data_IF_339155077780
#
_entry.id   IF_339155077780
#
_cell.length_a   1.000
_cell.length_b   1.000
_cell.length_c   1.000
_cell.angle_alpha   90.00
_cell.angle_beta   90.00
_cell.angle_gamma   90.00
#
_symmetry.space_group_name_H-M   'P 1'
#
loop_
_entity.id
_entity.type
_entity.pdbx_description
1 polymer ?
#
# COMPACT_ATOMS: atom_id res chain seq x y z
N UNK A 1 -59.26 36.09 -31.59
CA UNK A 1 -58.95 34.89 -31.09
C UNK A 1 -57.35 34.77 -30.39
N UNK A 2 -56.80 34.40 -29.33
CA UNK A 2 -55.66 34.57 -28.84
C UNK A 2 -55.48 32.96 -28.69
N UNK A 3 -54.23 32.72 -29.35
CA UNK A 3 -53.54 31.65 -29.53
C UNK A 3 -52.74 31.29 -28.08
N UNK A 4 -52.60 30.49 -27.59
CA UNK A 4 -52.10 30.47 -25.65
C UNK A 4 -51.50 29.09 -25.80
N UNK A 5 -50.12 29.64 -25.88
CA UNK A 5 -48.91 28.81 -26.13
C UNK A 5 -48.45 27.85 -24.58
N UNK A 6 -48.88 26.54 -24.06
CA UNK A 6 -48.29 26.13 -23.42
C UNK A 6 -47.12 25.97 -23.36
N UNK A 7 -46.07 26.24 -22.67
CA UNK A 7 -44.47 26.33 -22.13
C UNK A 7 -44.93 24.55 -21.60
N UNK A 8 -44.58 23.77 -21.65
CA UNK A 8 -44.34 22.69 -21.10
C UNK A 8 -42.71 22.83 -20.81
N UNK A 9 -42.11 22.69 -19.31
CA UNK A 9 -40.92 22.74 -18.70
C UNK A 9 -41.10 21.12 -18.30
N UNK A 10 -39.82 20.25 -19.07
CA UNK A 10 -39.46 19.08 -18.75
C UNK A 10 -38.33 19.22 -17.59
N UNK A 11 -38.85 18.83 -16.63
CA UNK A 11 -38.07 18.72 -15.08
C UNK A 11 -36.64 17.53 -16.13
N UNK A 12 -35.81 17.75 -16.17
CA UNK A 12 -34.57 16.70 -16.27
C UNK A 12 -34.14 16.31 -15.07
N UNK A 13 -34.50 15.37 -14.03
CA UNK A 13 -33.80 14.56 -12.89
C UNK A 13 -32.81 14.20 -13.20
N UNK A 14 -31.71 14.67 -12.90
CA UNK A 14 -30.36 13.81 -13.81
C UNK A 14 -30.35 13.27 -12.21
N UNK A 15 -30.54 11.85 -12.45
CA UNK A 15 -30.35 10.98 -11.34
C UNK A 15 -28.67 10.73 -11.57
N UNK A 16 -27.81 11.31 -10.40
CA UNK A 16 -26.69 11.08 -10.19
C UNK A 16 -26.76 9.56 -9.76
N UNK A 17 -26.69 8.92 -10.35
CA UNK A 17 -25.97 7.29 -10.18
C UNK A 17 -24.81 7.44 -9.10
N UNK A 18 -24.54 7.92 -8.10
CA UNK A 18 -23.47 7.91 -7.06
C UNK A 18 -22.96 6.01 -7.61
N UNK A 19 -22.09 5.62 -8.40
CA UNK A 19 -21.01 4.75 -8.57
C UNK A 19 -20.71 4.83 -7.68
N UNK A 20 -20.66 4.22 -6.33
CA UNK A 20 -20.30 3.58 -5.02
C UNK A 20 -19.21 2.90 -5.66
N UNK A 21 -17.73 3.35 -5.96
CA UNK A 21 -16.81 2.70 -5.93
C UNK A 21 -15.88 2.02 -4.90
N UNK A 22 -16.12 0.10 -5.13
CA UNK A 22 -15.49 -0.33 -3.45
C UNK A 22 -14.36 0.23 -3.46
N UNK A 23 -13.49 0.25 -2.34
CA UNK A 23 -11.94 0.07 -1.90
C UNK A 23 -11.06 -0.75 -2.70
N UNK A 24 -10.10 -0.63 -2.60
CA UNK A 24 -9.06 -1.34 -3.17
C UNK A 24 -8.25 -2.32 -2.46
N UNK A 25 -8.58 -3.08 -2.83
CA UNK A 25 -8.13 -4.52 -2.02
C UNK A 25 -6.70 -4.60 -1.80
N UNK A 26 -6.01 -4.17 -1.14
CA UNK A 26 -4.49 -4.63 -1.07
C UNK A 26 -3.50 -5.81 0.17
N UNK A 27 -3.56 -7.00 -0.44
CA UNK A 27 -3.20 -7.87 0.61
C UNK A 27 -2.03 -7.35 1.07
N UNK A 28 -2.03 -7.79 2.80
CA UNK A 28 -0.87 -6.74 3.92
C UNK A 28 0.43 -8.16 4.23
N UNK A 29 1.65 -7.57 3.21
CA UNK A 29 2.66 -8.45 3.38
C UNK A 29 2.06 -9.64 2.64
N UNK A 30 1.23 -9.78 1.74
CA UNK A 30 0.27 -10.60 1.24
C UNK A 30 -0.83 -10.96 1.82
N UNK A 31 -1.09 -12.44 1.70
CA UNK A 31 -2.01 -12.83 2.40
C UNK A 31 -1.76 -13.31 3.65
N UNK A 32 -1.29 -12.48 4.52
CA UNK A 32 -0.32 -13.39 5.98
C UNK A 32 -1.45 -13.73 6.60
N UNK A 33 -2.70 -13.53 6.71
CA UNK A 33 -3.89 -14.20 7.83
C UNK A 33 -3.74 -15.57 7.40
N UNK A 34 -3.44 -16.55 6.32
CA UNK A 34 -3.08 -17.82 5.53
C UNK A 34 -1.80 -18.49 5.51
N UNK A 35 -0.76 -17.44 4.90
CA UNK A 35 0.87 -17.58 4.87
C UNK A 35 1.63 -16.72 5.70
N UNK A 36 2.73 -17.46 5.89
CA UNK A 36 3.87 -16.27 5.78
C UNK A 36 4.23 -15.34 5.72
N UNK A 37 3.94 -13.94 6.47
CA UNK A 37 4.27 -12.81 6.07
C UNK A 37 5.70 -12.61 4.84
N UNK A 38 5.00 -11.43 3.82
CA UNK A 38 6.36 -10.97 3.11
C UNK A 38 7.28 -12.15 2.57
N UNK A 39 6.57 -13.68 1.87
CA UNK A 39 6.88 -14.54 1.37
C UNK A 39 6.74 -14.35 -0.32
N UNK A 40 7.43 -15.27 -0.95
CA UNK A 40 6.46 -15.00 -2.17
C UNK A 40 5.44 -15.97 -2.23
N UNK A 41 5.12 -17.03 -1.38
CA UNK A 41 3.62 -18.07 -1.47
C UNK A 41 2.89 -17.21 -0.68
N UNK A 42 3.07 -15.91 0.08
CA UNK A 42 1.72 -15.27 0.55
C UNK A 42 1.51 -14.45 -0.74
N UNK A 43 2.28 -13.69 -1.37
CA UNK A 43 2.05 -12.63 -2.18
C UNK A 43 1.55 -13.42 -3.34
N UNK A 44 1.81 -14.63 -3.64
CA UNK A 44 0.77 -15.52 -4.91
C UNK A 44 -0.77 -16.15 -3.80
N UNK A 45 -0.87 -16.03 -3.07
CA UNK A 45 -2.09 -16.28 -2.00
C UNK A 45 -2.89 -14.99 -2.13
N UNK A 46 -2.45 -14.06 -2.12
CA UNK A 46 -2.95 -12.85 -2.50
C UNK A 46 -3.62 -12.42 -3.56
N UNK A 47 -2.85 -12.93 -4.53
CA UNK A 47 -3.32 -12.72 -5.45
C UNK A 47 -4.30 -13.93 -6.65
N UNK A 48 -4.05 -14.84 -6.00
CA UNK A 48 -5.01 -15.93 -6.25
C UNK A 48 -6.57 -15.41 -5.32
N UNK A 49 -6.62 -15.15 -4.07
CA UNK A 49 -8.01 -14.09 -3.48
C UNK A 49 -8.56 -13.03 -4.51
N UNK A 50 -7.70 -12.53 -5.03
CA UNK A 50 -8.18 -11.49 -6.14
C UNK A 50 -8.00 -10.18 -5.13
N UNK A 51 -6.84 -9.95 -4.65
CA UNK A 51 -6.49 -8.49 -4.18
C UNK A 51 -6.12 -7.72 -5.46
N UNK A 52 -6.19 -6.37 -4.96
CA UNK A 52 -6.04 -5.46 -6.47
C UNK A 52 -4.71 -5.11 -6.04
N UNK A 53 -3.92 -5.14 -5.07
CA UNK A 53 -2.29 -4.86 -4.88
C UNK A 53 -1.66 -5.96 -4.04
N UNK A 54 -0.48 -5.30 -3.35
CA UNK A 54 0.26 -6.19 -2.49
C UNK A 54 0.84 -5.14 -1.73
N UNK A 55 0.80 -5.24 -0.20
CA UNK A 55 1.79 -4.41 0.61
C UNK A 55 2.89 -5.52 0.72
N UNK A 56 4.16 -4.87 1.18
CA UNK A 56 5.43 -5.64 1.42
C UNK A 56 6.21 -4.71 2.21
N UNK A 57 6.93 -4.97 2.86
CA UNK A 57 7.86 -4.35 3.85
C UNK A 57 9.32 -4.54 3.36
N UNK A 58 10.57 -3.44 2.96
CA UNK A 58 12.03 -3.76 2.81
C UNK A 58 12.89 -3.37 3.40
N UNK A 59 13.99 -3.39 3.46
CA UNK A 59 15.18 -3.25 4.43
C UNK A 59 16.53 -3.05 3.40
N UNK A 60 17.20 -2.64 3.38
CA UNK A 60 18.19 -3.02 2.75
C UNK A 60 19.55 -3.55 3.55
N UNK A 61 20.11 -5.06 3.30
CA UNK A 61 21.01 -5.86 3.80
C UNK A 61 21.90 -5.29 4.14
N UNK A 62 23.01 -6.04 4.56
CA UNK A 62 24.23 -5.13 4.77
C UNK A 62 24.99 -5.34 3.41
N UNK A 63 24.63 -6.10 2.39
CA UNK A 63 25.44 -6.32 1.02
C UNK A 63 24.95 -4.86 0.29
N UNK A 64 23.73 -4.46 0.33
CA UNK A 64 23.34 -3.15 -0.42
C UNK A 64 21.55 -3.48 -0.92
N UNK A 65 21.59 -5.01 -1.22
CA UNK A 65 20.38 -5.39 -1.41
C UNK A 65 19.11 -5.14 -1.05
N UNK A 66 17.98 -5.20 -1.78
CA UNK A 66 16.70 -4.99 -0.86
C UNK A 66 16.18 -6.08 -0.79
N UNK A 67 15.33 -6.25 0.36
CA UNK A 67 15.24 -7.47 1.08
C UNK A 67 14.03 -7.47 1.88
N UNK A 68 12.83 -8.36 1.46
CA UNK A 68 11.45 -8.06 1.93
C UNK A 68 11.05 -8.91 3.18
N UNK A 69 10.96 -8.11 4.27
CA UNK A 69 10.53 -8.77 5.67
C UNK A 69 10.81 -7.63 6.32
N UNK A 70 9.75 -7.87 7.63
CA UNK A 70 9.35 -6.58 8.70
C UNK A 70 10.14 -6.15 9.61
N UNK A 71 10.39 -7.29 10.40
CA UNK A 71 11.15 -7.31 11.60
C UNK A 71 12.69 -6.88 11.36
N UNK A 72 13.27 -5.79 12.33
CA UNK A 72 14.26 -5.46 12.44
C UNK A 72 15.15 -6.43 13.01
N UNK A 73 14.84 -7.33 13.69
CA UNK A 73 15.35 -9.03 13.84
C UNK A 73 14.87 -9.65 13.88
N UNK A 74 16.05 -10.61 13.40
CA UNK A 74 15.30 -12.29 12.30
C UNK A 74 15.08 -13.26 13.22
N UNK A 75 15.63 -13.21 14.80
CA UNK A 75 14.57 -13.78 14.96
C UNK A 75 13.87 -14.41 15.61
N UNK A 76 12.59 -13.17 15.69
CA UNK A 76 11.07 -14.03 16.11
C UNK A 76 10.52 -14.70 14.93
N UNK A 77 10.56 -14.44 13.58
CA UNK A 77 10.11 -15.37 12.49
C UNK A 77 11.37 -16.07 11.81
N UNK A 78 12.66 -16.21 11.94
CA UNK A 78 13.65 -16.74 11.17
C UNK A 78 14.29 -17.81 11.92
N UNK A 79 14.72 -18.83 11.40
CA UNK A 79 16.13 -19.39 12.06
C UNK A 79 17.68 -18.90 12.17
N UNK A 80 17.77 -17.50 11.99
CA UNK A 80 18.88 -16.82 11.91
C UNK A 80 18.38 -15.72 13.21
N UNK A 81 19.75 -15.42 14.22
CA UNK A 81 19.57 -14.31 14.91
C UNK A 81 20.45 -12.97 14.29
N UNK A 82 19.90 -11.80 15.12
CA UNK A 82 20.52 -10.30 14.74
C UNK A 82 19.61 -10.11 13.71
N UNK A 83 20.51 -8.32 13.12
CA UNK A 83 19.69 -7.44 12.63
C UNK A 83 19.73 -7.48 11.32
N UNK A 84 18.73 -7.76 10.55
CA UNK A 84 18.80 -7.75 8.86
C UNK A 84 19.29 -6.68 8.10
N UNK A 85 20.18 -5.52 8.32
CA UNK A 85 20.80 -4.55 8.00
C UNK A 85 21.74 -4.81 8.11
N UNK A 86 22.28 -5.63 9.03
CA UNK A 86 23.80 -6.20 9.32
C UNK A 86 23.91 -7.36 8.79
N UNK A 87 23.20 -8.21 7.89
CA UNK A 87 23.20 -9.90 7.50
C UNK A 87 23.51 -9.44 6.38
N UNK A 88 24.57 -9.93 5.70
CA UNK A 88 24.49 -10.26 4.24
C UNK A 88 23.47 -10.54 3.37
N UNK A 89 23.05 -11.09 1.93
CA UNK A 89 22.10 -11.42 1.69
C UNK A 89 22.38 -12.85 1.53
N UNK A 90 23.56 -13.30 1.26
CA UNK A 90 23.97 -14.54 0.99
C UNK A 90 23.37 -15.65 2.62
N UNK A 91 23.57 -14.72 3.65
CA UNK A 91 22.89 -15.26 4.73
C UNK A 91 21.43 -15.47 4.61
N UNK A 92 20.86 -14.48 4.33
CA UNK A 92 19.72 -14.38 4.55
C UNK A 92 18.78 -15.32 3.75
N UNK A 93 19.41 -15.35 2.16
CA UNK A 93 19.10 -16.47 1.27
C UNK A 93 19.36 -17.72 2.24
N UNK A 94 19.94 -18.14 3.15
CA UNK A 94 19.96 -19.14 4.08
C UNK A 94 18.45 -19.41 5.10
N UNK A 95 18.50 -17.96 5.43
CA UNK A 95 16.86 -18.08 6.33
C UNK A 95 15.86 -18.52 6.28
N UNK A 96 15.14 -19.05 6.94
CA UNK A 96 13.92 -20.45 6.86
C UNK A 96 12.88 -19.49 7.65
N UNK A 97 11.60 -18.80 6.99
CA UNK A 97 11.01 -18.07 7.62
C UNK A 97 10.07 -18.95 7.69
N UNK A 98 9.22 -19.39 9.40
CA UNK A 98 8.80 -20.33 10.22
C UNK A 98 8.84 -21.47 9.82
N UNK A 99 10.40 -21.74 9.36
CA UNK A 99 11.16 -22.94 9.24
C UNK A 99 10.95 -23.23 7.67
N UNK A 100 10.43 -22.79 6.74
CA UNK A 100 9.64 -23.33 5.19
C UNK A 100 9.88 -22.46 4.26
N UNK A 101 9.98 -20.70 4.41
CA UNK A 101 9.88 -19.92 2.99
C UNK A 101 11.51 -19.23 3.42
N UNK A 102 11.95 -18.63 2.57
CA UNK A 102 13.03 -17.82 1.72
C UNK A 102 12.46 -16.69 1.89
N UNK A 103 13.07 -15.36 2.56
CA UNK A 103 13.47 -14.20 2.53
C UNK A 103 13.44 -13.77 0.61
N UNK A 104 12.83 -13.32 0.20
CA UNK A 104 12.70 -12.36 -1.36
C UNK A 104 13.19 -11.51 -1.24
N UNK A 105 14.09 -11.06 -2.07
CA UNK A 105 14.60 -9.74 -2.59
C UNK A 105 13.10 -8.73 -3.02
N UNK A 106 13.10 -7.91 -3.00
CA UNK A 106 12.65 -6.60 -4.13
C UNK A 106 12.05 -7.24 -5.41
N UNK A 107 13.89 -7.56 -5.99
CA UNK A 107 13.25 -7.97 -7.44
C UNK A 107 12.56 -9.12 -7.66
N UNK A 108 12.88 -9.92 -6.43
CA UNK A 108 11.81 -11.42 -6.88
C UNK A 108 10.28 -11.42 -6.93
N UNK A 109 10.09 -9.87 -6.02
CA UNK A 109 8.44 -9.68 -6.12
C UNK A 109 8.35 -9.13 -7.12
N UNK A 110 9.65 -7.89 -7.32
CA UNK A 110 8.83 -7.36 -9.10
C UNK A 110 8.32 -8.04 -9.99
N UNK A 111 9.57 -9.08 -10.08
CA UNK A 111 9.44 -9.96 -11.49
C UNK A 111 8.26 -11.00 -11.24
N UNK A 112 7.76 -11.43 -9.88
CA UNK A 112 6.66 -12.44 -9.71
C UNK A 112 5.42 -11.94 -10.17
N UNK A 113 5.52 -10.31 -10.02
CA UNK A 113 3.96 -9.41 -9.73
C UNK A 113 4.40 -8.83 -11.58
N UNK A 114 5.02 -8.70 -12.21
CA UNK A 114 5.63 -8.26 -13.37
C UNK A 114 4.14 -7.10 -13.93
N UNK A 115 4.09 -6.28 -12.86
CA UNK A 115 3.05 -5.06 -13.41
C UNK A 115 1.94 -5.00 -13.38
N UNK A 116 1.04 -6.39 -12.98
CA UNK A 116 -0.07 -6.91 -13.17
C UNK A 116 -1.22 -6.00 -12.09
N UNK A 117 -0.31 -5.61 -10.61
CA UNK A 117 -1.30 -5.30 -9.41
C UNK A 117 -0.38 -4.33 -9.17
N UNK A 118 -1.01 -3.33 -8.11
CA UNK A 118 -0.21 -2.03 -7.36
C UNK A 118 0.51 -3.09 -6.42
N UNK A 119 1.88 -2.46 -6.76
CA UNK A 119 3.12 -2.74 -5.50
C UNK A 119 2.72 -1.32 -4.23
N UNK A 120 2.62 -1.46 -3.41
CA UNK A 120 3.01 -0.80 -1.98
C UNK A 120 3.64 -1.04 -1.51
N UNK A 121 5.37 -0.39 -1.36
CA UNK A 121 6.79 -0.62 -0.78
C UNK A 121 6.66 -0.14 0.64
N UNK A 122 6.70 -0.32 1.71
CA UNK A 122 6.94 0.47 3.08
C UNK A 122 8.73 0.17 2.87
N UNK A 123 9.06 1.55 3.05
CA UNK A 123 10.60 1.53 3.57
C UNK A 123 10.51 1.65 5.00
N UNK A 124 11.34 0.51 5.60
CA UNK A 124 10.99 0.22 6.78
C UNK A 124 12.72 0.82 7.55
N UNK A 125 13.75 0.37 6.43
CA UNK A 125 14.88 0.50 6.92
C UNK A 125 15.64 2.34 6.85
N UNK A 126 16.37 2.50 7.39
CA UNK A 126 17.12 4.08 6.84
C UNK A 126 18.08 3.50 5.58
N UNK A 127 17.99 4.55 4.79
CA UNK A 127 18.55 4.60 3.37
C UNK A 127 17.85 3.22 2.86
N UNK A 128 16.69 3.47 2.45
CA UNK A 128 16.07 2.57 1.70
C UNK A 128 15.77 3.23 0.71
N UNK A 129 15.17 4.56 0.77
CA UNK A 129 14.82 5.38 -0.58
C UNK A 129 15.63 5.27 -1.78
N UNK A 130 16.88 5.60 -1.92
CA UNK A 130 17.60 5.79 -2.84
C UNK A 130 18.09 4.44 -3.73
N UNK A 131 18.00 3.41 -3.41
CA UNK A 131 18.73 1.85 -3.18
C UNK A 131 17.04 1.51 -4.38
N UNK A 132 15.56 1.95 -3.47
CA UNK A 132 14.88 1.62 -4.15
C UNK A 132 13.51 2.46 -5.23
N UNK A 133 14.24 3.74 -5.34
CA UNK A 133 14.46 4.36 -6.45
C UNK A 133 15.02 3.76 -7.55
N UNK A 134 16.42 3.30 -7.42
CA UNK A 134 17.15 3.34 -8.47
C UNK A 134 16.84 1.80 -9.06
N UNK A 135 16.49 1.04 -8.63
CA UNK A 135 15.83 -0.46 -8.83
C UNK A 135 14.56 -0.11 -9.87
N UNK A 136 13.57 0.55 -9.32
CA UNK A 136 12.27 0.96 -9.72
C UNK A 136 12.64 1.80 -11.34
N UNK A 137 13.77 2.64 -10.97
CA UNK A 137 14.05 3.28 -12.55
C UNK A 137 14.68 2.39 -13.37
N UNK A 138 14.98 1.27 -13.04
CA UNK A 138 15.35 0.02 -13.88
C UNK A 138 14.08 -0.67 -14.67
N UNK A 139 13.51 -1.02 -13.67
CA UNK A 139 12.46 -1.57 -14.08
C UNK A 139 11.57 -0.70 -14.88
N UNK A 140 11.12 0.40 -14.93
CA UNK A 140 10.37 1.39 -15.68
C UNK A 140 10.82 1.23 -17.28
N UNK A 141 11.95 1.13 -16.92
CA UNK A 141 13.14 1.28 -18.78
C UNK A 141 13.08 0.10 -19.09
N UNK A 142 12.97 -1.11 -18.26
CA UNK A 142 13.23 -2.32 -19.18
C UNK A 142 12.23 -3.44 -18.94
N UNK A 143 10.87 -2.91 -18.14
CA UNK A 143 10.16 -4.11 -17.88
C UNK A 143 8.69 -3.28 -17.97
N UNK A 144 8.07 -4.20 -18.04
CA UNK A 144 6.03 -3.56 -18.04
C UNK A 144 5.59 -3.06 -16.93
N UNK A 145 6.33 -2.62 -15.93
CA UNK A 145 6.04 -1.72 -14.83
C UNK A 145 5.78 -0.39 -15.13
N UNK A 146 4.16 -0.13 -14.70
CA UNK A 146 4.09 2.01 -14.59
C UNK A 146 4.29 2.36 -13.54
N UNK A 147 5.38 3.65 -13.49
CA UNK A 147 4.88 4.23 -12.09
C UNK A 147 3.44 4.13 -11.26
N UNK A 148 2.51 4.50 -11.88
CA UNK A 148 1.13 4.40 -11.63
C UNK A 148 0.84 3.81 -10.86
N UNK A 149 1.54 1.92 -11.04
CA UNK A 149 1.30 0.64 -10.31
C UNK A 149 2.02 0.36 -9.06
N UNK A 150 2.70 1.33 -8.22
CA UNK A 150 4.27 1.61 -7.43
C UNK A 150 3.20 2.49 -6.57
N UNK A 151 3.31 1.99 -5.23
CA UNK A 151 3.38 3.41 -3.67
C UNK A 151 4.27 2.73 -3.07
N UNK A 152 4.73 4.21 -2.69
CA UNK A 152 5.65 4.21 -1.98
C UNK A 152 5.43 4.36 -0.65
N UNK A 153 5.35 4.00 0.93
CA UNK A 153 4.62 4.45 1.90
C UNK A 153 6.31 4.30 2.86
N UNK A 154 6.09 4.62 3.98
CA UNK A 154 6.87 4.95 4.88
C UNK A 154 6.32 5.57 6.51
N UNK A 155 6.67 4.74 8.11
CA UNK A 155 6.47 5.66 9.19
C UNK A 155 7.36 6.44 9.08
N UNK A 156 8.91 5.90 8.41
CA UNK A 156 10.11 7.38 8.40
C UNK A 156 9.53 8.34 7.60
N UNK A 157 9.12 9.30 7.54
CA UNK A 157 8.65 10.38 6.27
C UNK A 157 9.74 11.12 6.09
N UNK A 158 11.08 10.62 6.65
CA UNK A 158 12.76 11.28 6.16
C UNK A 158 12.95 10.60 5.17
N UNK A 159 12.50 8.64 5.00
CA UNK A 159 13.19 8.30 3.82
C UNK A 159 11.80 9.01 2.86
N UNK A 160 10.66 8.77 2.99
CA UNK A 160 9.40 9.51 2.02
C UNK A 160 9.98 10.96 1.63
N UNK A 161 10.06 11.93 2.25
CA UNK A 161 11.00 13.41 1.78
C UNK A 161 12.39 12.95 0.74
N UNK A 162 13.03 11.93 1.25
CA UNK A 162 14.05 12.20 0.34
C UNK A 162 13.58 11.04 -1.07
N UNK A 163 12.75 10.35 -1.26
CA UNK A 163 12.40 9.70 -2.28
C UNK A 163 11.58 10.53 -3.10
N UNK A 164 10.65 10.97 -2.08
CA UNK A 164 10.08 12.43 -3.21
C UNK A 164 10.80 13.56 -4.07
N UNK A 165 12.36 13.47 -3.48
CA UNK A 165 12.70 14.63 -4.16
C UNK A 165 13.54 13.97 -5.33
N UNK A 166 13.71 12.39 -5.05
CA UNK A 166 14.19 11.73 -6.40
C UNK A 166 13.00 11.39 -7.51
N UNK A 167 12.21 11.07 -6.89
CA UNK A 167 10.84 11.00 -8.14
C UNK A 167 9.81 11.23 -7.54
N UNK A 168 8.96 11.72 -8.80
CA UNK A 168 7.65 12.74 -9.18
C UNK A 168 6.96 12.12 -9.41
N UNK A 169 6.94 10.67 -10.22
CA UNK A 169 5.97 10.04 -10.93
C UNK A 169 5.28 8.83 -9.91
N UNK A 170 6.29 8.31 -8.79
CA UNK A 170 5.72 7.38 -8.27
C UNK A 170 5.04 7.89 -7.39
N UNK A 171 3.54 7.39 -6.96
CA UNK A 171 2.64 8.18 -6.02
C UNK A 171 3.92 7.28 -4.30
N UNK A 172 3.33 8.17 -3.28
CA UNK A 172 3.67 8.18 -2.24
C UNK A 172 2.33 8.18 -1.28
N UNK A 173 2.47 7.20 -0.37
CA UNK A 173 1.62 7.24 0.80
C UNK A 173 2.13 7.78 2.20
N UNK A 174 2.01 8.69 2.98
CA UNK A 174 2.15 8.55 4.53
C UNK A 174 1.28 7.76 5.39
N UNK A 175 2.50 6.79 6.17
CA UNK A 175 2.35 5.97 7.22
C UNK A 175 1.80 6.78 8.49
N UNK A 176 0.69 6.57 9.51
CA UNK A 176 0.53 7.06 10.33
C UNK A 176 -0.02 6.33 11.53
N UNK A 177 0.47 5.83 12.68
CA UNK A 177 -0.03 5.39 13.89
C UNK A 177 -0.71 6.20 14.98
N UNK A 178 -0.92 7.78 14.71
CA UNK A 178 -1.28 8.77 14.96
C UNK A 178 -2.34 9.33 15.12
N UNK A 179 -2.69 10.42 15.33
CA UNK A 179 -4.19 11.24 14.76
C UNK A 179 -3.42 11.68 13.07
N UNK A 180 -4.82 10.91 12.73
CA UNK A 180 -4.19 10.98 10.42
C UNK A 180 -4.04 12.52 10.35
N UNK A 181 -4.59 13.32 10.89
CA UNK A 181 -4.47 15.21 10.82
C UNK A 181 -3.60 15.42 10.98
N UNK A 182 -2.31 15.36 11.89
CA UNK A 182 -1.20 15.36 11.93
C UNK A 182 -0.21 14.93 10.48
N UNK A 183 -0.66 13.97 9.96
CA UNK A 183 0.11 13.85 8.73
C UNK A 183 -0.24 14.61 7.42
N UNK A 184 -1.19 15.94 7.50
CA UNK A 184 -1.48 16.13 6.43
C UNK A 184 -0.62 17.67 5.82
N UNK A 185 0.31 18.20 7.20
CA UNK A 185 0.84 19.03 6.29
C UNK A 185 2.39 18.40 5.60
N UNK A 186 2.74 17.05 6.07
CA UNK A 186 3.71 16.66 5.49
C UNK A 186 3.57 15.85 4.38
N UNK A 187 1.84 15.73 4.26
CA UNK A 187 1.69 14.85 2.88
C UNK A 187 1.40 16.04 2.03
N UNK A 188 1.04 17.15 2.23
CA UNK A 188 1.08 18.59 1.30
C UNK A 188 2.20 18.44 0.89
N UNK A 189 3.43 19.06 1.61
CA UNK A 189 4.19 19.37 1.03
C UNK A 189 5.35 18.30 0.33
N UNK A 190 5.26 17.26 0.35
CA UNK A 190 5.38 16.23 -0.28
C UNK A 190 4.79 15.82 -1.62
N UNK A 191 3.43 16.33 -1.75
CA UNK A 191 2.44 15.95 -2.64
C UNK A 191 2.31 14.68 -2.67
N UNK A 192 2.01 14.03 -1.87
CA UNK A 192 1.39 12.52 -1.35
C UNK A 192 0.10 12.10 -2.14
N UNK A 193 0.02 11.01 -2.66
CA UNK A 193 -1.08 11.00 -3.02
C UNK A 193 -1.85 10.24 -2.28
N UNK A 194 -1.37 9.49 -0.79
CA UNK A 194 -2.29 9.14 0.50
C UNK A 194 -1.70 9.44 1.84
N UNK A 195 -2.56 9.19 2.48
CA UNK A 195 -2.34 8.95 3.76
C UNK A 195 -2.98 7.31 4.44
N UNK A 196 -1.85 6.63 4.89
CA UNK A 196 -1.94 5.23 5.32
C UNK A 196 -2.13 5.61 6.58
N UNK A 197 -3.61 5.41 7.44
CA UNK A 197 -3.76 5.61 8.73
C UNK A 197 -4.13 3.99 9.42
N UNK A 198 -3.71 3.80 11.14
CA UNK A 198 -3.99 3.19 11.55
C UNK A 198 -6.05 3.20 11.68
N UNK A 199 -6.35 2.18 11.35
CA UNK A 199 -7.76 2.07 10.84
C UNK A 199 -8.65 3.19 12.13
N UNK A 200 -8.36 2.12 13.47
CA UNK A 200 -9.04 2.44 14.73
C UNK A 200 -9.18 4.02 14.75
N UNK A 201 -8.12 5.28 14.78
CA UNK A 201 -8.22 6.43 14.30
C UNK A 201 -9.20 6.97 13.05
N UNK A 202 -9.61 6.37 12.77
CA UNK A 202 -10.63 7.09 11.57
C UNK A 202 -11.76 7.58 11.81
N UNK A 203 -12.21 8.48 11.79
CA UNK A 203 -13.39 8.72 11.85
C UNK A 203 -14.50 9.42 10.80
N UNK A 204 -15.54 9.49 10.68
CA UNK A 204 -16.09 10.59 9.78
C UNK A 204 -15.72 12.09 9.70
N UNK A 205 -15.52 12.34 10.77
CA UNK A 205 -15.30 14.03 10.54
C UNK A 205 -13.35 13.72 10.02
N UNK A 206 -12.55 13.12 10.17
CA UNK A 206 -11.06 13.30 9.95
C UNK A 206 -10.65 12.63 8.48
N UNK A 207 -11.80 11.88 7.97
CA UNK A 207 -11.54 11.15 6.98
C UNK A 207 -12.14 11.82 6.12
N UNK A 208 -12.68 13.02 6.46
CA UNK A 208 -13.46 14.36 5.37
C UNK A 208 -12.85 15.01 5.16
N UNK A 209 -12.01 15.41 6.27
CA UNK A 209 -11.23 16.33 6.26
C UNK A 209 -10.01 15.94 5.48
N UNK A 210 -9.32 14.66 5.34
CA UNK A 210 -8.57 14.56 4.46
C UNK A 210 -8.83 14.40 3.12
N UNK A 211 -9.97 13.59 2.76
CA UNK A 211 -10.34 13.84 1.48
C UNK A 211 -10.59 15.23 1.07
N UNK A 212 -11.35 15.98 1.40
CA UNK A 212 -11.62 17.92 0.94
C UNK A 212 -9.98 18.32 1.14
N UNK A 213 -8.32 17.44 1.29
CA UNK A 213 -7.43 18.35 0.64
C UNK A 213 -6.85 17.02 -0.54
N UNK A 214 -8.25 16.68 -0.73
CA UNK A 214 -7.44 15.63 -2.12
C UNK A 214 -6.43 14.50 -1.96
N UNK A 215 -6.34 14.17 -0.73
CA UNK A 215 -5.30 12.89 -0.36
C UNK A 215 -6.34 11.73 -0.23
N UNK A 216 -6.67 10.52 -0.55
CA UNK A 216 -6.57 9.25 -0.33
C UNK A 216 -6.23 9.12 0.71
N UNK A 217 -6.98 7.86 0.95
CA UNK A 217 -7.36 7.10 2.71
C UNK A 217 -6.91 5.39 1.96
N UNK A 218 -5.51 4.91 2.64
CA UNK A 218 -5.75 3.47 2.54
C UNK A 218 -5.64 2.86 4.27
N UNK A 219 -6.34 2.31 4.81
CA UNK A 219 -6.31 2.58 6.37
C UNK A 219 -5.72 0.65 6.09
N UNK A 220 -5.21 0.43 7.77
CA UNK A 220 -3.90 -0.69 8.22
C UNK A 220 -4.14 -0.88 9.43
N UNK A 221 -4.45 -2.00 10.18
CA UNK A 221 -4.85 -3.67 9.26
C UNK A 221 -5.95 -3.98 9.09
N UNK A 222 -6.94 -3.59 8.53
CA UNK A 222 -8.05 -4.02 8.52
C UNK A 222 -9.16 -5.66 8.20
N UNK A 223 -8.94 -6.81 9.54
CA UNK A 223 -9.45 -7.90 9.19
C UNK A 223 -10.69 -8.04 9.76
N UNK A 224 -11.74 -7.46 10.39
CA UNK A 224 -12.63 -8.25 10.94
C UNK A 224 -13.61 -7.65 9.83
N UNK A 225 -14.65 -7.99 9.38
CA UNK A 225 -15.68 -7.89 8.54
C UNK A 225 -16.34 -6.73 8.98
N UNK A 226 -16.59 -6.32 10.45
CA UNK A 226 -17.38 -5.08 10.71
C UNK A 226 -16.77 -3.81 10.62
N UNK A 227 -15.32 -3.97 10.51
CA UNK A 227 -14.38 -3.33 11.02
C UNK A 227 -14.18 -2.52 8.80
N UNK A 228 -14.40 -3.53 8.04
CA UNK A 228 -14.30 -3.71 6.61
C UNK A 228 -15.34 -3.24 6.24
N UNK A 229 -16.57 -3.04 6.90
CA UNK A 229 -17.79 -2.44 6.73
C UNK A 229 -17.43 -0.92 6.73
N UNK A 230 -17.17 -0.69 8.11
CA UNK A 230 -16.98 0.66 8.57
C UNK A 230 -16.16 1.62 7.71
N UNK A 231 -14.32 1.17 7.68
CA UNK A 231 -13.99 1.82 6.34
C UNK A 231 -14.43 1.82 5.12
N UNK A 232 -15.26 0.62 4.29
CA UNK A 232 -16.10 1.12 3.49
C UNK A 232 -16.97 2.18 2.99
N UNK A 233 -17.77 2.62 4.46
CA UNK A 233 -18.82 3.30 4.82
C UNK A 233 -18.28 4.75 4.63
N UNK A 234 -17.08 5.01 5.24
CA UNK A 234 -16.10 6.02 5.74
C UNK A 234 -15.82 6.72 3.95
N UNK A 235 -15.92 5.89 3.16
CA UNK A 235 -15.47 5.95 1.44
C UNK A 235 -13.79 5.80 1.30
N UNK A 236 -13.45 4.95 2.36
CA UNK A 236 -11.40 5.11 1.96
C UNK A 236 -11.56 4.53 0.59
N UNK A 237 -10.55 5.24 0.14
CA UNK A 237 -9.63 4.36 -1.38
C UNK A 237 -9.43 3.03 -1.50
N UNK A 238 -8.77 2.78 -0.35
CA UNK A 238 -8.65 1.19 -0.23
C UNK A 238 -8.41 0.33 0.99
N UNK A 239 -8.15 -0.56 1.42
CA UNK A 239 -8.45 -1.69 2.19
C UNK A 239 -6.97 -2.21 2.40
N UNK A 240 -5.82 -1.92 3.19
CA UNK A 240 -4.80 -3.13 3.87
C UNK A 240 -4.93 -4.22 4.62
N UNK A 241 -5.09 -5.36 4.18
CA UNK A 241 -5.70 -6.49 4.62
C UNK A 241 -4.49 -7.73 4.98
N UNK A 242 -5.10 -8.67 6.12
CA UNK A 242 -4.50 -9.67 5.87
C UNK A 242 -5.25 -10.62 5.63
N UNK A 243 -6.22 -10.52 5.18
CA UNK A 243 -7.33 -11.20 4.72
C UNK A 243 -7.95 -10.79 3.32
N UNK A 244 -7.42 -10.82 2.37
CA UNK A 244 -7.95 -10.28 0.86
C UNK A 244 -9.46 -10.50 0.50
N UNK A 245 -9.50 -12.07 0.32
CA UNK A 245 -10.76 -12.19 0.36
C UNK A 245 -12.35 -11.95 1.19
N UNK A 246 -12.01 -11.13 2.11
CA UNK A 246 -13.17 -10.75 3.66
C UNK A 246 -13.51 -9.21 2.57
N UNK A 247 -12.42 -8.58 2.25
CA UNK A 247 -13.19 -7.26 1.23
C UNK A 247 -13.86 -7.49 0.37
N UNK A 248 -15.12 -7.68 0.26
CA UNK A 248 -16.43 -8.09 -0.99
C UNK A 248 -16.21 -7.12 -1.70
N UNK A 249 -16.45 -7.38 -3.20
CA UNK A 249 -16.56 -5.87 -4.21
C UNK A 249 -17.68 -5.90 -4.80
N UNK A 250 -18.69 -7.21 -4.20
CA UNK A 250 -20.21 -6.97 -4.62
C UNK A 250 -21.25 -6.11 -3.69
#
# INVERSE_FOLDING_TARGET
MPRLFFLTFIFLFVISCLNKSFPLVIGHRGAMGYIAENTIPSIEKAIELGADGIEIDVFKCASGELVVFHDIMLDKLTNLNGNIEETSLDSLKKAKVLGLYAIPTLNEVMDLIDGSLILNIELKGSGTAVPTNDLLQDYFKNSSWDPSKIIISSFKWDELNIFSNLNKEVPIAVLTDRDPLEAIPFAKKIKAYAINPKYSLLTNKNSKIIKDEGIKLFPWTVNDPSDIKSMTSLGVDGIITDFPDRVNKE
#
